data_IF_704448526032
#
_entry.id   IF_704448526032
#
_cell.length_a   1.000
_cell.length_b   1.000
_cell.length_c   1.000
_cell.angle_alpha   90.00
_cell.angle_beta   90.00
_cell.angle_gamma   90.00
#
_symmetry.space_group_name_H-M   'P 1'
#
loop_
_entity.id
_entity.type
_entity.pdbx_description
1 polymer ?
#
# COMPACT_ATOMS: atom_id res chain seq x y z
N UNK A 1 -16.07 17.06 14.77
CA UNK A 1 -15.39 15.94 14.37
C UNK A 1 -14.75 15.10 14.22
N UNK A 2 -15.09 13.75 13.94
CA UNK A 2 -14.34 12.52 13.61
C UNK A 2 -13.21 12.46 12.99
N UNK A 3 -12.50 12.37 13.51
CA UNK A 3 -10.55 12.33 12.54
C UNK A 3 -10.90 10.59 12.55
N UNK A 4 -11.03 10.77 11.49
CA UNK A 4 -10.82 9.57 10.77
C UNK A 4 -9.40 9.07 10.62
N UNK A 5 -8.82 8.21 11.80
CA UNK A 5 -7.11 7.77 11.44
C UNK A 5 -7.26 6.79 10.97
N UNK A 6 -7.66 7.00 9.31
CA UNK A 6 -7.51 5.88 8.85
C UNK A 6 -5.72 5.86 8.01
N UNK A 7 -4.94 5.64 8.87
CA UNK A 7 -3.65 5.25 8.53
C UNK A 7 -3.32 5.08 7.01
N UNK A 8 -2.52 6.27 6.93
CA UNK A 8 -1.84 6.68 5.54
C UNK A 8 -0.93 5.52 5.73
N UNK A 9 -1.55 4.59 5.40
CA UNK A 9 -0.48 3.49 5.15
C UNK A 9 -1.25 2.12 3.98
N UNK A 10 -0.52 1.86 2.98
CA UNK A 10 -1.06 1.45 1.83
C UNK A 10 -1.90 0.02 2.12
N UNK A 11 -3.06 0.03 1.19
CA UNK A 11 -4.14 -0.80 1.68
C UNK A 11 -3.69 -2.30 1.47
N UNK A 12 -2.53 -2.60 0.96
CA UNK A 12 -2.23 -3.59 0.80
C UNK A 12 -1.68 -4.50 2.32
N UNK A 13 -2.25 -5.61 2.76
CA UNK A 13 -2.13 -6.13 3.79
C UNK A 13 -0.34 -6.23 4.32
N UNK A 14 0.21 -6.88 3.03
CA UNK A 14 1.59 -6.94 3.18
C UNK A 14 2.16 -6.32 2.77
N UNK A 15 2.14 -4.77 2.95
CA UNK A 15 3.08 -3.26 2.66
C UNK A 15 2.85 -2.43 4.07
N UNK A 16 3.75 -2.43 4.54
CA UNK A 16 3.52 -1.45 5.73
C UNK A 16 4.28 0.20 5.26
N UNK A 17 4.19 0.32 4.12
CA UNK A 17 4.44 1.32 3.48
C UNK A 17 3.60 2.93 3.64
N UNK A 18 3.45 3.79 3.81
CA UNK A 18 2.71 4.82 3.99
C UNK A 18 2.47 5.37 2.44
N UNK A 19 0.64 5.38 2.37
CA UNK A 19 -0.26 5.42 1.23
C UNK A 19 0.38 6.79 0.49
N UNK A 20 0.19 6.83 -0.69
CA UNK A 20 0.44 7.93 -1.42
C UNK A 20 -0.87 8.76 -0.50
N UNK A 21 -0.58 10.58 -0.86
CA UNK A 21 -1.43 11.57 -0.41
C UNK A 21 -2.82 11.79 -1.11
N UNK A 22 -3.21 11.07 -2.24
CA UNK A 22 -4.59 10.98 -3.23
C UNK A 22 -4.19 9.54 -3.84
N UNK A 23 -4.03 8.28 -2.76
CA UNK A 23 -3.87 6.89 -3.50
C UNK A 23 -3.96 6.44 -2.09
N UNK A 24 -4.90 4.78 -2.23
CA UNK A 24 -4.61 4.23 -1.16
C UNK A 24 -3.24 2.96 -0.78
N UNK A 25 -2.77 3.24 -2.33
CA UNK A 25 -1.30 2.63 -2.29
C UNK A 25 -0.50 3.47 -2.00
N UNK A 26 0.86 3.05 -1.55
CA UNK A 26 2.19 3.96 -1.18
C UNK A 26 2.64 3.90 -3.20
N UNK A 27 2.19 3.30 -3.86
CA UNK A 27 2.77 3.44 -5.02
C UNK A 27 1.83 2.16 -5.96
N UNK A 28 1.79 2.62 -7.75
CA UNK A 28 1.02 1.86 -8.25
C UNK A 28 1.59 0.40 -8.64
N UNK A 29 2.77 0.16 -8.04
CA UNK A 29 3.07 -1.55 -8.36
C UNK A 29 1.86 -2.17 -7.21
N UNK A 30 1.61 -1.55 -6.22
CA UNK A 30 0.42 -2.02 -5.14
C UNK A 30 -0.57 -1.61 -5.54
N UNK A 31 -1.39 -0.92 -6.16
CA UNK A 31 -2.35 -1.33 -6.93
C UNK A 31 -2.70 -1.72 -7.59
N UNK A 32 -1.61 -2.11 -8.64
CA UNK A 32 -1.50 -3.07 -9.90
C UNK A 32 -1.93 -4.39 -8.86
N UNK A 33 -0.99 -5.03 -8.51
CA UNK A 33 -0.79 -6.38 -7.68
C UNK A 33 -2.07 -6.48 -7.00
N UNK A 34 -2.82 -5.45 -6.18
CA UNK A 34 -4.04 -5.49 -5.66
C UNK A 34 -5.13 -5.81 -6.72
N UNK A 35 -5.42 -5.45 -7.95
CA UNK A 35 -6.12 -5.42 -8.60
C UNK A 35 -5.82 -6.70 -9.66
N UNK A 36 -4.45 -7.21 -9.73
CA UNK A 36 -4.50 -8.34 -10.63
C UNK A 36 -4.50 -9.69 -9.94
N UNK A 37 -4.57 -9.23 -8.44
CA UNK A 37 -4.75 -10.72 -7.60
C UNK A 37 -3.73 -11.43 -7.23
N UNK A 38 -2.62 -10.96 -7.66
CA UNK A 38 -1.21 -11.24 -7.81
C UNK A 38 -0.78 -12.01 -6.43
N UNK A 39 -0.69 -13.68 -5.90
CA UNK A 39 0.09 -14.09 -5.08
C UNK A 39 1.02 -14.11 -5.08
N UNK A 40 1.61 -12.96 -5.58
CA UNK A 40 3.63 -12.92 -5.59
C UNK A 40 3.43 -12.35 -4.13
N UNK A 41 5.16 -13.12 -3.62
CA UNK A 41 5.04 -13.69 -2.00
C UNK A 41 5.46 -12.57 -1.70
N UNK A 42 5.19 -10.97 -2.20
CA UNK A 42 5.46 -10.09 -1.26
C UNK A 42 5.28 -8.53 -1.76
N UNK A 43 5.51 -7.43 -1.39
CA UNK A 43 5.17 -6.00 -1.49
C UNK A 43 6.44 -5.92 -2.27
N UNK A 44 6.15 -5.46 -3.80
CA UNK A 44 7.37 -5.13 -4.69
C UNK A 44 7.45 -3.67 -4.93
N UNK A 45 6.58 -2.80 -4.15
CA UNK A 45 7.21 -1.36 -4.04
C UNK A 45 8.29 -0.68 -3.94
N UNK A 46 9.42 -1.27 -3.62
CA UNK A 46 10.69 -0.99 -3.67
C UNK A 46 10.70 -0.14 -2.60
N UNK A 47 9.91 0.24 -1.60
CA UNK A 47 10.22 1.46 -0.67
C UNK A 47 11.53 1.14 0.46
N UNK A 48 12.77 1.75 0.89
CA UNK A 48 13.39 1.19 1.98
C UNK A 48 12.85 1.06 3.44
N UNK A 49 11.47 1.11 3.16
CA UNK A 49 10.48 0.71 4.72
C UNK A 49 9.72 0.01 4.58
N UNK A 50 9.39 -0.80 3.36
CA UNK A 50 8.57 -2.36 3.13
C UNK A 50 9.72 -3.24 3.41
N UNK A 51 9.33 -3.50 4.41
CA UNK A 51 9.72 -4.69 4.54
C UNK A 51 8.33 -5.75 5.84
#
# INVERSE_FOLDING_TARGET
MAENKDSNKCARDTCGCPAAKDSKYCSEQCEDAHKVHMMEIGCTCHHPECG
#
